data_IF_475831874291
#
_entry.id   IF_475831874291
#
_cell.length_a   1.000
_cell.length_b   1.000
_cell.length_c   1.000
_cell.angle_alpha   90.00
_cell.angle_beta   90.00
_cell.angle_gamma   90.00
#
_symmetry.space_group_name_H-M   'P 1'
#
loop_
_entity.id
_entity.type
_entity.pdbx_description
1 polymer ?
#
# COMPACT_ATOMS: atom_id res chain seq x y z
N UNK A 1 -3.52 -2.43 -41.63
CA UNK A 1 -3.59 -3.49 -40.60
C UNK A 1 -2.30 -3.03 -40.10
N UNK A 2 -2.58 -2.70 -38.14
CA UNK A 2 -0.83 -3.21 -37.58
C UNK A 2 -0.42 -4.23 -37.55
N UNK A 3 0.09 -5.10 -38.39
CA UNK A 3 1.09 -6.63 -37.61
C UNK A 3 1.45 -5.77 -36.29
N UNK A 4 0.39 -6.22 -34.94
CA UNK A 4 1.36 -6.15 -33.83
C UNK A 4 2.32 -7.38 -33.92
N UNK A 5 3.64 -7.50 -33.29
CA UNK A 5 3.92 -8.81 -32.97
C UNK A 5 3.95 -9.85 -32.14
N UNK A 6 3.43 -10.91 -31.91
CA UNK A 6 2.94 -12.09 -31.19
C UNK A 6 3.50 -11.92 -30.10
N UNK A 7 2.65 -11.92 -29.19
CA UNK A 7 2.39 -11.20 -27.69
C UNK A 7 3.75 -12.37 -27.44
N UNK A 8 4.12 -11.99 -26.36
CA UNK A 8 5.97 -12.66 -25.76
C UNK A 8 5.18 -13.65 -24.97
N UNK A 9 6.43 -14.62 -24.73
CA UNK A 9 5.95 -15.98 -23.59
C UNK A 9 6.15 -16.02 -22.59
N UNK A 10 5.63 -16.15 -21.85
CA UNK A 10 5.93 -16.42 -20.25
C UNK A 10 6.71 -16.37 -19.71
N UNK A 11 7.85 -16.79 -20.26
CA UNK A 11 9.34 -17.51 -20.06
C UNK A 11 10.48 -16.04 -20.71
N UNK A 12 9.76 -15.61 -22.01
CA UNK A 12 10.50 -14.10 -22.06
C UNK A 12 10.51 -13.33 -21.21
N UNK A 13 8.84 -12.79 -20.54
CA UNK A 13 8.53 -12.16 -19.29
C UNK A 13 9.26 -12.18 -17.78
N UNK A 14 9.66 -13.51 -17.41
CA UNK A 14 10.20 -13.67 -16.43
C UNK A 14 11.34 -13.44 -16.36
N UNK A 15 12.37 -13.72 -18.60
CA UNK A 15 13.38 -13.70 -18.56
C UNK A 15 13.81 -11.82 -18.05
N UNK A 16 12.78 -11.26 -18.20
CA UNK A 16 12.58 -9.69 -18.07
C UNK A 16 12.76 -8.93 -16.81
N UNK A 17 11.95 -9.65 -16.09
CA UNK A 17 11.77 -9.35 -14.70
C UNK A 17 12.83 -9.82 -13.92
N UNK A 18 13.36 -10.99 -13.88
CA UNK A 18 14.38 -11.31 -13.24
C UNK A 18 15.96 -10.08 -13.33
N UNK A 19 16.02 -9.69 -14.54
CA UNK A 19 16.94 -8.72 -14.71
C UNK A 19 16.77 -7.61 -14.46
N UNK A 20 15.26 -6.80 -14.05
CA UNK A 20 14.80 -5.87 -13.87
C UNK A 20 15.48 -5.44 -12.21
N UNK A 21 15.92 -4.23 -11.53
CA UNK A 21 16.08 -3.89 -10.11
C UNK A 21 14.59 -3.39 -10.24
N UNK A 22 14.32 -4.03 -9.09
CA UNK A 22 12.68 -4.12 -8.29
C UNK A 22 12.31 -3.06 -7.66
N UNK A 23 13.86 -1.94 -7.09
CA UNK A 23 13.29 -0.94 -6.83
C UNK A 23 13.44 0.26 -7.69
N UNK A 24 14.20 0.16 -8.71
CA UNK A 24 14.01 0.96 -9.79
C UNK A 24 12.44 0.93 -10.92
N UNK A 25 11.79 -0.19 -10.93
CA UNK A 25 10.95 -0.60 -11.25
C UNK A 25 9.56 0.47 -10.62
N UNK A 26 9.60 0.26 -9.12
CA UNK A 26 9.32 0.68 -8.31
C UNK A 26 8.95 2.53 -8.88
N UNK A 27 10.02 2.86 -8.10
CA UNK A 27 10.45 4.18 -8.65
C UNK A 27 9.58 4.62 -9.59
N UNK A 28 9.97 3.88 -11.04
CA UNK A 28 9.12 4.32 -12.15
C UNK A 28 7.73 4.30 -12.39
N UNK A 29 7.20 3.33 -11.44
CA UNK A 29 5.98 2.94 -11.23
C UNK A 29 5.25 4.03 -10.60
N UNK A 30 5.70 4.31 -9.36
CA UNK A 30 5.45 5.44 -8.17
C UNK A 30 5.53 6.90 -9.34
N UNK A 31 6.46 7.47 -9.71
CA UNK A 31 6.37 8.53 -10.58
C UNK A 31 5.71 8.81 -11.30
N UNK A 32 5.38 7.74 -12.26
CA UNK A 32 4.38 7.70 -13.40
C UNK A 32 2.94 7.32 -12.72
N UNK A 33 2.40 7.19 -11.62
CA UNK A 33 1.53 7.13 -10.73
C UNK A 33 1.31 8.22 -10.55
N UNK A 34 1.88 9.46 -9.78
CA UNK A 34 1.80 10.47 -9.82
C UNK A 34 1.55 11.14 -10.61
N UNK A 35 1.70 11.01 -11.98
CA UNK A 35 1.46 12.01 -12.77
C UNK A 35 -0.24 11.65 -13.47
N UNK A 36 -0.33 10.50 -12.92
CA UNK A 36 -1.76 9.81 -12.96
C UNK A 36 -2.56 10.23 -12.17
N UNK A 37 -2.57 10.38 -11.11
CA UNK A 37 -3.42 10.84 -10.08
C UNK A 37 -3.38 12.62 -9.64
N UNK A 38 -2.39 13.01 -10.02
CA UNK A 38 -2.49 14.81 -9.19
C UNK A 38 -2.14 14.91 -8.31
N UNK A 39 -3.56 14.73 -7.80
CA UNK A 39 -3.52 14.94 -6.03
C UNK A 39 -4.33 14.09 -5.27
N UNK A 40 -3.92 13.74 -4.05
CA UNK A 40 -4.81 13.16 -3.14
C UNK A 40 -6.10 13.59 -2.49
N UNK A 41 -6.14 14.83 -2.32
CA UNK A 41 -7.63 15.82 -2.04
C UNK A 41 -8.49 15.12 -2.33
N UNK A 42 -9.54 15.09 -1.59
CA UNK A 42 -11.00 15.14 -1.76
C UNK A 42 -11.25 13.42 -2.01
N UNK A 43 -10.19 12.39 -2.32
CA UNK A 43 -10.00 11.05 -2.13
C UNK A 43 -10.19 9.85 -1.44
N UNK A 44 -10.76 8.63 -1.40
CA UNK A 44 -10.30 7.69 -0.71
C UNK A 44 -9.07 6.84 -1.11
N UNK A 45 -8.16 6.74 0.23
CA UNK A 45 -6.78 5.69 -0.15
C UNK A 45 -7.98 4.80 1.28
N UNK A 46 -7.57 3.70 0.44
CA UNK A 46 -7.77 2.82 0.87
C UNK A 46 -6.59 1.43 1.93
N UNK A 47 -6.59 1.46 2.82
CA UNK A 47 -5.08 0.96 3.05
C UNK A 47 -5.48 -0.60 3.85
N UNK A 48 -4.81 -1.40 2.95
CA UNK A 48 -5.20 -3.21 3.09
C UNK A 48 -3.66 -4.07 2.94
N UNK A 49 -3.69 -4.75 4.18
CA UNK A 49 -3.11 -5.82 4.29
C UNK A 49 -2.93 -7.08 3.70
N UNK A 50 -2.29 -7.91 2.48
CA UNK A 50 -2.18 -8.87 2.05
C UNK A 50 -0.80 -9.65 1.96
N UNK A 51 -1.13 -11.00 2.24
CA UNK A 51 -0.75 -12.06 2.33
C UNK A 51 -0.22 -13.05 0.96
N UNK A 52 1.00 -12.61 0.11
CA UNK A 52 1.38 -13.77 -1.15
C UNK A 52 1.53 -14.85 -0.77
N UNK A 53 0.52 -15.80 -1.72
CA UNK A 53 0.03 -17.49 -1.77
C UNK A 53 1.50 -17.69 -2.69
N UNK A 54 2.66 -18.69 -2.29
CA UNK A 54 3.06 -19.41 -3.40
C UNK A 54 4.19 -18.91 -3.45
N UNK A 55 4.52 -17.85 -2.58
CA UNK A 55 5.77 -17.40 -2.36
C UNK A 55 6.80 -18.28 -1.41
N UNK A 56 7.63 -18.96 -2.11
CA UNK A 56 8.55 -20.37 -1.67
C UNK A 56 9.53 -20.27 -0.63
N UNK A 57 9.44 -20.37 0.43
CA UNK A 57 10.72 -20.17 1.62
C UNK A 57 11.52 -20.70 0.99
N UNK A 58 12.68 -19.68 0.35
CA UNK A 58 14.15 -19.92 0.19
C UNK A 58 15.09 -20.41 1.84
N UNK A 59 14.20 -20.11 2.86
CA UNK A 59 14.72 -20.54 3.80
C UNK A 59 13.67 -20.20 4.90
N UNK A 60 14.25 -21.58 5.85
CA UNK A 60 13.11 -21.95 7.08
C UNK A 60 12.37 -20.92 7.93
N UNK A 61 13.11 -19.93 7.87
CA UNK A 61 12.56 -18.38 8.68
C UNK A 61 11.45 -17.56 7.74
N UNK A 62 11.33 -17.90 6.60
CA UNK A 62 10.24 -16.98 5.81
C UNK A 62 9.14 -17.34 5.79
N UNK A 63 8.01 -16.23 7.02
CA UNK A 63 6.80 -16.82 7.30
C UNK A 63 5.95 -16.70 6.06
N UNK A 64 6.25 -16.19 5.21
CA UNK A 64 5.45 -15.64 4.01
C UNK A 64 5.68 -14.30 3.58
N UNK A 65 5.43 -13.32 2.22
CA UNK A 65 5.54 -12.31 2.53
C UNK A 65 4.23 -11.12 2.44
N UNK A 66 4.26 -10.27 3.60
CA UNK A 66 3.07 -9.72 3.55
C UNK A 66 3.08 -8.03 3.09
N UNK A 67 2.32 -7.59 2.55
CA UNK A 67 2.10 -6.57 1.60
C UNK A 67 1.19 -5.45 2.49
N UNK A 68 1.31 -4.26 2.73
CA UNK A 68 0.61 -3.34 2.67
C UNK A 68 0.49 -2.44 1.53
N UNK A 69 -0.79 -2.46 0.88
CA UNK A 69 -1.62 -1.34 0.00
C UNK A 69 -2.35 -0.45 0.12
N UNK A 70 -1.45 0.97 -0.55
CA UNK A 70 -2.22 2.56 -0.40
C UNK A 70 -3.16 2.30 -1.96
N UNK A 71 -4.24 1.99 -1.67
CA UNK A 71 -5.23 2.02 -3.14
C UNK A 71 -6.24 3.28 -3.04
N UNK A 72 -6.31 4.17 -4.43
CA UNK A 72 -6.98 4.89 -4.95
C UNK A 72 -8.64 4.62 -5.02
N UNK A 73 -9.48 4.81 -4.36
CA UNK A 73 -10.64 4.08 -4.95
C UNK A 73 -10.97 4.64 -6.36
N UNK A 74 -10.95 6.14 -6.33
CA UNK A 74 -11.65 6.91 -7.34
C UNK A 74 -10.69 6.51 -8.88
N UNK A 75 -9.40 6.69 -8.71
CA UNK A 75 -8.44 6.59 -9.41
C UNK A 75 -8.06 5.07 -10.12
N UNK A 76 -8.86 3.82 -8.94
CA UNK A 76 -8.00 2.39 -9.18
C UNK A 76 -6.76 2.39 -9.51
N UNK A 77 -6.28 3.16 -8.45
CA UNK A 77 -4.27 3.06 -8.45
C UNK A 77 -4.05 2.19 -7.09
N UNK A 78 -2.96 1.84 -7.02
CA UNK A 78 -2.11 1.67 -6.10
C UNK A 78 -1.04 2.98 -6.37
N UNK A 79 -0.99 3.71 -4.78
CA UNK A 79 -0.09 4.61 -4.95
C UNK A 79 0.86 4.71 -4.25
N UNK A 80 1.03 3.60 -2.93
CA UNK A 80 2.06 3.02 -2.62
C UNK A 80 2.16 1.84 -1.99
N UNK A 81 3.49 0.91 -2.12
CA UNK A 81 3.00 -0.56 -0.81
C UNK A 81 4.41 -0.89 -0.22
N UNK A 82 3.95 -0.89 0.59
CA UNK A 82 5.23 -1.65 1.90
C UNK A 82 5.13 -2.87 1.83
N UNK A 83 5.95 -3.38 1.73
CA UNK A 83 6.86 -5.19 2.46
C UNK A 83 6.55 -4.83 4.36
N UNK A 84 5.79 -5.38 4.77
CA UNK A 84 5.82 -5.86 5.84
C UNK A 84 7.23 -6.96 6.21
N UNK A 85 7.75 -6.97 6.98
CA UNK A 85 9.02 -7.56 7.22
C UNK A 85 8.57 -8.61 8.32
N UNK A 86 9.47 -10.11 8.45
CA UNK A 86 9.36 -11.46 8.81
C UNK A 86 8.91 -11.44 10.20
N UNK A 87 9.13 -10.28 11.00
CA UNK A 87 8.69 -10.31 12.67
C UNK A 87 8.13 -8.54 12.66
N UNK A 88 7.73 -8.32 11.92
CA UNK A 88 7.13 -6.77 11.70
C UNK A 88 5.35 -7.19 11.77
N UNK A 89 4.50 -6.25 12.32
CA UNK A 89 3.18 -6.44 12.18
C UNK A 89 2.89 -5.10 10.98
N UNK A 90 2.07 -5.45 10.79
CA UNK A 90 1.17 -3.75 9.79
C UNK A 90 1.39 -2.99 9.80
N UNK A 91 1.26 -2.56 11.82
CA UNK A 91 1.20 -1.79 12.20
C UNK A 91 2.81 -0.67 12.02
N UNK A 92 3.67 -1.40 12.13
CA UNK A 92 4.85 -0.85 11.82
C UNK A 92 5.28 -0.39 10.09
N UNK A 93 4.73 -1.09 9.07
CA UNK A 93 4.60 -1.15 8.02
C UNK A 93 3.44 0.29 7.73
N UNK A 94 2.95 0.76 8.53
CA UNK A 94 1.68 1.74 7.93
C UNK A 94 1.77 2.94 7.98
N UNK A 95 2.73 2.88 9.08
CA UNK A 95 3.14 4.79 9.68
C UNK A 95 4.39 5.03 8.25
N UNK A 96 4.77 3.92 8.01
CA UNK A 96 6.09 4.10 6.74
C UNK A 96 5.79 4.69 5.74
N UNK A 97 4.56 4.14 5.32
CA UNK A 97 3.65 4.27 4.25
C UNK A 97 3.29 5.56 4.11
N UNK A 98 2.36 5.92 5.25
CA UNK A 98 1.88 7.51 5.40
C UNK A 98 2.54 8.43 5.45
N UNK A 99 3.91 8.20 5.90
CA UNK A 99 5.10 9.05 5.41
C UNK A 99 5.33 9.53 4.25
N UNK A 100 5.45 8.49 3.08
CA UNK A 100 5.81 8.91 1.62
C UNK A 100 4.60 9.50 1.32
N UNK A 101 3.42 9.47 1.67
CA UNK A 101 2.36 10.27 0.84
C UNK A 101 1.78 11.54 1.54
N UNK A 102 1.10 12.04 0.36
CA UNK A 102 0.42 13.36 0.83
C UNK A 102 -0.95 13.48 1.18
N UNK A 103 -1.21 13.00 2.43
CA UNK A 103 -2.53 12.74 2.67
C UNK A 103 -3.59 13.74 3.33
N UNK A 104 -2.84 15.60 2.31
CA UNK A 104 -3.82 16.75 2.54
C UNK A 104 -5.40 16.39 1.76
N UNK A 105 -6.34 16.80 3.04
CA UNK A 105 -7.57 16.28 2.22
C UNK A 105 -7.93 15.00 2.15
N UNK A 106 -7.39 14.48 2.19
CA UNK A 106 -7.50 12.93 1.75
C UNK A 106 -7.97 12.01 2.66
N UNK A 107 -8.93 11.35 2.33
CA UNK A 107 -10.17 10.21 3.23
C UNK A 107 -9.46 9.10 3.36
N UNK A 108 -8.62 8.52 4.65
CA UNK A 108 -7.87 7.64 5.02
C UNK A 108 -9.07 6.32 5.55
N UNK A 109 -8.96 4.92 4.86
CA UNK A 109 -9.51 4.19 4.96
C UNK A 109 -8.61 2.80 5.86
N UNK A 110 -8.88 2.00 6.24
CA UNK A 110 -8.07 0.85 7.21
C UNK A 110 -9.35 0.01 7.84
N UNK A 111 -8.51 -1.36 7.47
CA UNK A 111 -9.07 -2.49 8.18
C UNK A 111 -9.35 -2.29 9.35
N UNK A 112 -10.22 -3.27 10.51
CA UNK A 112 -10.34 -3.21 11.65
C UNK A 112 -9.33 -3.71 12.82
N UNK A 113 -8.01 -4.49 11.83
CA UNK A 113 -6.97 -4.37 12.33
C UNK A 113 -5.69 -3.51 12.75
N UNK A 114 -5.75 -2.36 11.78
CA UNK A 114 -5.26 -1.55 11.84
C UNK A 114 -5.82 -0.21 12.15
N UNK A 115 -6.85 -0.25 12.72
CA UNK A 115 -7.03 0.68 13.75
C UNK A 115 -6.70 1.09 15.14
N UNK A 116 -5.35 1.62 15.08
CA UNK A 116 -4.71 2.29 16.29
C UNK A 116 -4.83 3.76 16.09
N UNK A 117 -4.83 4.08 17.49
CA UNK A 117 -5.04 5.85 18.18
C UNK A 117 -3.58 6.65 17.46
N UNK A 118 -2.13 5.99 16.87
CA UNK A 118 -1.10 6.21 16.52
C UNK A 118 -1.37 6.74 15.22
N UNK A 119 -1.90 5.57 14.40
CA UNK A 119 -1.76 5.84 13.17
C UNK A 119 -3.36 7.05 12.64
N UNK A 120 -4.07 7.17 13.53
CA UNK A 120 -4.85 8.22 13.23
C UNK A 120 -4.47 9.38 13.30
N UNK A 121 -3.61 9.90 14.60
CA UNK A 121 -2.80 10.74 15.03
C UNK A 121 -1.91 11.33 13.53
N UNK A 122 -1.07 10.28 13.02
CA UNK A 122 -0.38 10.50 12.08
C UNK A 122 -1.23 11.40 10.99
N UNK A 123 -2.25 10.46 10.84
CA UNK A 123 -3.03 11.21 9.61
C UNK A 123 -3.51 12.08 9.80
N UNK A 124 -4.07 12.67 10.72
CA UNK A 124 -4.42 14.12 11.22
C UNK A 124 -2.98 15.31 11.01
N UNK A 125 -1.78 14.60 11.65
CA UNK A 125 -1.23 15.71 11.81
C UNK A 125 -0.25 15.62 9.80
N UNK A 126 -0.87 15.21 9.19
CA UNK A 126 -0.77 15.64 7.70
C UNK A 126 -1.74 16.34 7.13
N UNK A 127 -2.85 16.67 7.76
CA UNK A 127 -4.04 17.72 7.62
C UNK A 127 -5.20 16.06 6.56
N UNK A 128 -4.82 14.94 6.99
CA UNK A 128 -6.10 14.09 6.24
C UNK A 128 -6.85 13.61 7.26
N UNK A 129 -8.24 13.31 6.64
CA UNK A 129 -9.38 12.97 7.43
C UNK A 129 -8.93 11.39 7.51
N UNK A 130 -9.83 10.71 8.23
CA UNK A 130 -9.97 9.03 8.28
C UNK A 130 -11.70 8.96 8.92
N UNK A 131 -11.56 6.94 8.39
CA UNK A 131 -12.81 6.34 8.77
C UNK A 131 -12.63 5.27 9.16
N UNK A 132 -12.98 4.62 10.19
CA UNK A 132 -12.82 3.62 10.94
C UNK A 132 -13.75 2.80 11.20
N UNK A 133 -13.98 1.82 10.72
CA UNK A 133 -14.74 0.66 11.25
C UNK A 133 -14.27 -0.25 11.85
N UNK A 134 -14.25 0.38 13.45
CA UNK A 134 -14.21 -0.96 14.20
C UNK A 134 -15.22 -2.06 14.63
N UNK A 135 -14.69 -3.25 14.35
CA UNK A 135 -15.79 -4.60 14.61
C UNK A 135 -15.93 -4.55 16.25
N UNK A 136 -15.32 -3.52 16.73
CA UNK A 136 -15.10 -3.99 18.69
C UNK A 136 -15.82 -2.17 18.87
N UNK A 137 -16.55 -2.19 19.85
CA UNK A 137 -16.75 -1.15 20.80
C UNK A 137 -15.78 -0.80 21.47
N UNK A 138 -14.89 0.08 21.41
CA UNK A 138 -13.79 0.73 22.62
C UNK A 138 -14.44 1.78 22.92
N UNK A 139 -14.80 2.02 24.17
CA UNK A 139 -15.24 3.12 25.00
C UNK A 139 -13.52 3.60 25.92
N UNK A 140 -13.02 4.98 25.43
CA UNK A 140 -11.98 5.66 25.95
C UNK A 140 -12.30 7.34 25.05
N UNK A 141 -13.34 7.91 25.07
CA UNK A 141 -13.00 9.00 24.65
C UNK A 141 -12.45 9.86 26.34
N UNK A 142 -10.93 9.99 25.98
CA UNK A 142 -11.00 10.38 27.33
C UNK A 142 -11.04 12.46 27.37
N UNK A 143 -11.37 12.59 28.43
CA UNK A 143 -11.32 13.94 28.38
C UNK A 143 -9.86 14.87 28.42
N UNK A 144 -9.81 15.59 27.97
CA UNK A 144 -9.09 16.83 28.84
C UNK A 144 -9.88 18.38 27.95
#
# INVERSE_FOLDING_TARGET
MVDLPSVPSHDTFNRVFQLLSPALLQDCLAQHGHALLDTLAQKQLCLDGKKLRGVSPRSADNAGLYLVNAWVSENRLCVGQQRVADKSNEITALPELLAQLDLREAVVTIDAMGCQAAIAGQIRQQQGHYLWLSSATRASCGKK
#
